data_IF_283354092739
#
_entry.id   IF_283354092739
#
_cell.length_a   1.000
_cell.length_b   1.000
_cell.length_c   1.000
_cell.angle_alpha   90.00
_cell.angle_beta   90.00
_cell.angle_gamma   90.00
#
_symmetry.space_group_name_H-M   'P 1'
#
loop_
_entity.id
_entity.type
_entity.pdbx_description
1 polymer ?
#
# COMPACT_ATOMS: atom_id res chain seq x y z
N UNK A 1 14.06 48.57 -16.96
CA UNK A 1 13.72 47.17 -16.87
C UNK A 1 12.91 46.82 -15.41
N UNK A 2 11.59 46.88 -15.77
CA UNK A 2 11.40 45.87 -14.32
C UNK A 2 10.70 44.97 -14.75
N UNK A 3 11.04 43.86 -14.22
CA UNK A 3 11.02 42.20 -14.34
C UNK A 3 9.50 42.28 -13.64
N UNK A 4 8.33 42.11 -14.52
CA UNK A 4 7.26 41.15 -14.68
C UNK A 4 6.83 40.45 -13.75
N UNK A 5 6.85 40.29 -12.46
CA UNK A 5 6.71 39.29 -11.48
C UNK A 5 5.41 38.81 -11.99
N UNK A 6 5.13 37.63 -12.56
CA UNK A 6 4.31 36.70 -12.47
C UNK A 6 2.96 36.96 -11.29
N UNK A 7 1.86 37.53 -11.78
CA UNK A 7 0.62 37.79 -10.76
C UNK A 7 0.51 36.84 -10.25
N UNK A 8 0.50 36.74 -8.62
CA UNK A 8 0.39 35.35 -7.49
C UNK A 8 -1.50 34.65 -8.31
N UNK A 9 -1.17 33.83 -9.06
CA UNK A 9 -2.62 33.05 -9.46
C UNK A 9 -3.94 33.66 -10.06
N UNK A 10 -3.87 33.90 -11.50
CA UNK A 10 -5.11 33.73 -12.12
C UNK A 10 -5.51 32.96 -12.24
N UNK A 11 -6.71 32.58 -11.05
CA UNK A 11 -7.66 32.18 -10.90
C UNK A 11 -8.82 31.99 -12.25
N UNK A 12 -8.91 31.32 -12.61
CA UNK A 12 -9.83 31.28 -14.64
C UNK A 12 -10.93 31.69 -13.91
N UNK A 13 -11.42 32.47 -14.61
CA UNK A 13 -12.98 33.30 -14.26
C UNK A 13 -13.91 32.30 -14.64
N UNK A 14 -13.78 31.00 -14.53
CA UNK A 14 -15.09 30.29 -14.94
C UNK A 14 -14.99 29.10 -13.32
N UNK A 15 -14.27 29.50 -12.70
CA UNK A 15 -14.65 28.95 -11.07
C UNK A 15 -15.58 30.25 -10.05
N UNK A 16 -16.61 28.91 -9.81
CA UNK A 16 -17.67 29.78 -8.54
C UNK A 16 -16.89 30.60 -7.32
N UNK A 17 -17.55 31.51 -6.87
CA UNK A 17 -17.01 31.52 -5.68
C UNK A 17 -16.81 30.71 -4.62
N UNK A 18 -17.27 29.65 -4.12
CA UNK A 18 -17.27 28.38 -3.27
C UNK A 18 -16.07 27.89 -3.38
N UNK A 19 -16.00 27.94 -4.97
CA UNK A 19 -14.53 27.01 -5.21
C UNK A 19 -13.50 27.87 -5.06
N UNK A 20 -13.53 29.12 -4.82
CA UNK A 20 -12.49 30.27 -4.90
C UNK A 20 -11.83 30.06 -3.16
N UNK A 21 -13.10 30.64 -2.87
CA UNK A 21 -13.37 30.07 -1.07
C UNK A 21 -12.50 28.54 -0.34
N UNK A 22 -12.95 27.53 -1.12
CA UNK A 22 -12.47 26.04 -0.34
C UNK A 22 -10.98 26.34 -0.98
N UNK A 23 -10.39 26.62 -1.81
CA UNK A 23 -9.20 26.99 -2.71
C UNK A 23 -8.50 27.89 -2.01
N UNK A 24 -8.62 28.99 -1.42
CA UNK A 24 -7.98 29.75 -0.62
C UNK A 24 -7.60 28.99 0.89
N UNK A 25 -8.90 28.62 1.39
CA UNK A 25 -9.22 27.29 3.12
C UNK A 25 -7.59 26.54 3.21
N UNK A 26 -7.52 25.28 1.89
CA UNK A 26 -6.62 24.43 1.57
C UNK A 26 -5.47 25.36 1.51
N UNK A 27 -5.19 26.18 0.84
CA UNK A 27 -3.81 26.91 0.95
C UNK A 27 -3.16 27.78 2.40
N UNK A 28 -4.23 27.99 2.72
CA UNK A 28 -3.92 28.53 4.24
C UNK A 28 -3.92 27.33 5.25
N UNK A 29 -4.75 26.07 5.34
CA UNK A 29 -4.23 25.42 5.79
C UNK A 29 -2.89 24.42 5.87
N UNK A 30 -2.44 24.69 4.39
CA UNK A 30 -1.08 24.32 3.87
C UNK A 30 0.18 25.09 4.22
N UNK A 31 -0.35 26.33 4.54
CA UNK A 31 0.71 27.13 4.67
C UNK A 31 0.63 27.22 6.24
N UNK A 32 -0.27 26.63 7.00
CA UNK A 32 -0.01 26.62 8.34
C UNK A 32 1.07 25.55 9.06
N UNK A 33 0.61 24.56 8.01
CA UNK A 33 1.34 22.94 7.90
C UNK A 33 3.10 23.25 7.72
N UNK A 34 3.30 23.95 6.74
CA UNK A 34 4.36 24.52 5.88
C UNK A 34 5.42 25.66 7.32
N UNK A 35 4.77 26.18 8.05
CA UNK A 35 4.84 27.42 8.79
C UNK A 35 5.78 26.30 9.59
N UNK A 36 4.66 25.81 10.75
CA UNK A 36 5.08 24.58 11.82
C UNK A 36 5.94 23.85 11.36
N UNK A 37 6.10 23.23 10.01
CA UNK A 37 7.36 22.06 10.00
C UNK A 37 8.79 23.48 9.77
N UNK A 38 8.81 24.09 8.73
CA UNK A 38 9.83 25.14 9.24
C UNK A 38 10.33 25.59 10.44
N UNK A 39 9.54 25.67 11.55
CA UNK A 39 9.87 26.19 12.88
C UNK A 39 10.32 25.25 13.60
N UNK A 40 9.79 23.73 13.42
CA UNK A 40 10.22 22.55 14.09
C UNK A 40 11.48 22.22 13.53
N UNK A 41 12.13 22.35 12.03
CA UNK A 41 13.46 22.05 11.24
C UNK A 41 14.54 23.46 11.74
N UNK A 42 13.92 24.70 12.36
CA UNK A 42 14.61 25.69 12.82
C UNK A 42 14.87 25.03 14.24
N UNK A 43 14.37 23.93 14.99
CA UNK A 43 15.46 23.63 16.15
C UNK A 43 16.41 22.56 16.28
N UNK A 44 16.65 22.57 17.57
CA UNK A 44 17.90 21.43 17.09
C UNK A 44 17.04 20.33 17.28
N UNK A 45 17.46 19.05 16.58
CA UNK A 45 16.39 17.94 17.12
C UNK A 45 17.05 17.29 18.39
N UNK A 46 15.74 16.94 19.29
CA UNK A 46 15.66 16.44 20.12
C UNK A 46 15.70 15.13 20.34
N UNK A 47 16.16 14.14 20.99
CA UNK A 47 16.36 12.52 21.66
C UNK A 47 14.90 12.32 21.41
N UNK A 48 13.42 13.28 21.44
CA UNK A 48 12.47 12.73 21.54
C UNK A 48 11.99 12.53 19.61
N UNK A 49 12.64 13.57 19.38
CA UNK A 49 12.21 13.75 17.94
C UNK A 49 12.86 12.38 16.72
N UNK A 50 13.71 11.95 17.55
CA UNK A 50 14.33 10.42 17.14
C UNK A 50 14.08 9.23 17.50
N UNK A 51 13.37 9.59 18.72
CA UNK A 51 12.04 8.52 19.06
C UNK A 51 11.00 8.14 17.73
N UNK A 52 10.55 9.44 18.33
CA UNK A 52 9.25 9.84 16.97
C UNK A 52 9.44 9.23 16.01
N UNK A 53 10.69 9.63 15.15
CA UNK A 53 11.09 9.26 13.60
C UNK A 53 11.17 7.91 13.60
N UNK A 54 11.73 7.05 14.76
CA UNK A 54 12.15 5.88 14.76
C UNK A 54 10.69 4.84 14.77
N UNK A 55 9.61 5.37 16.05
CA UNK A 55 8.53 4.56 16.26
C UNK A 55 7.31 4.67 14.59
N UNK A 56 7.56 5.88 13.92
CA UNK A 56 6.72 6.13 12.44
C UNK A 56 7.43 5.37 11.90
N UNK A 57 8.50 5.35 11.66
CA UNK A 57 9.05 4.11 10.56
C UNK A 57 8.98 2.68 10.55
N UNK A 58 8.98 2.14 11.97
CA UNK A 58 9.22 1.26 12.66
C UNK A 58 7.62 0.54 12.30
N UNK A 59 6.49 1.35 12.87
CA UNK A 59 5.13 1.29 11.84
C UNK A 59 5.00 1.32 10.58
N UNK A 60 5.48 1.86 10.29
CA UNK A 60 5.46 2.20 8.57
C UNK A 60 6.17 0.87 8.13
N UNK A 61 6.79 0.17 8.31
CA UNK A 61 7.92 -0.73 7.91
C UNK A 61 6.56 -1.97 8.28
N UNK A 62 6.15 -2.23 9.38
CA UNK A 62 4.89 -3.32 9.65
C UNK A 62 4.01 -3.30 9.52
N UNK A 63 3.38 -2.27 8.69
CA UNK A 63 2.20 -2.34 8.15
C UNK A 63 2.19 -2.83 6.40
N UNK A 64 3.86 -2.39 6.10
CA UNK A 64 4.33 -3.19 4.78
C UNK A 64 4.33 -4.33 4.52
N UNK A 65 4.78 -4.99 5.63
CA UNK A 65 4.99 -6.52 5.75
C UNK A 65 3.92 -7.10 6.33
N UNK A 66 2.83 -6.91 6.91
CA UNK A 66 1.78 -7.19 7.12
C UNK A 66 0.62 -7.00 5.72
N UNK A 67 0.56 -6.31 4.99
CA UNK A 67 0.09 -6.22 3.54
C UNK A 67 0.90 -7.07 2.78
N UNK A 68 2.31 -7.32 2.70
CA UNK A 68 2.70 -8.29 1.68
C UNK A 68 2.58 -9.64 2.43
N UNK A 69 2.49 -9.90 3.68
CA UNK A 69 1.73 -10.86 4.20
C UNK A 69 0.37 -11.68 4.23
N UNK A 70 -0.15 -10.54 3.53
CA UNK A 70 -1.95 -10.53 3.56
C UNK A 70 -1.60 -10.81 1.91
N UNK A 71 -0.68 -10.44 0.61
CA UNK A 71 -1.23 -10.77 -0.47
C UNK A 71 -0.65 -12.10 -0.75
N UNK A 72 0.67 -12.68 0.33
CA UNK A 72 1.11 -13.96 0.04
C UNK A 72 -0.05 -14.83 0.45
N UNK A 73 -0.52 -14.96 1.30
CA UNK A 73 -1.43 -15.59 1.89
C UNK A 73 -2.69 -15.94 0.78
N UNK A 74 -3.24 -14.77 0.10
CA UNK A 74 -4.13 -14.42 -0.41
C UNK A 74 -3.92 -15.76 -2.05
N UNK A 75 -2.48 -15.47 -2.16
CA UNK A 75 -2.04 -15.54 -3.35
C UNK A 75 -1.81 -16.75 -3.45
N UNK A 76 -0.78 -17.79 -2.74
CA UNK A 76 -0.27 -19.02 -2.75
C UNK A 76 -1.26 -20.05 -1.42
N UNK A 77 -2.30 -19.64 -1.22
CA UNK A 77 -2.77 -20.29 0.32
C UNK A 77 -1.86 -20.22 1.66
N UNK A 78 -2.33 -20.07 2.83
CA UNK A 78 -1.38 -20.29 4.35
C UNK A 78 -0.48 -21.27 3.90
N UNK A 79 0.73 -20.68 3.42
CA UNK A 79 1.97 -21.39 3.97
C UNK A 79 2.00 -22.29 4.55
N UNK A 80 1.91 -23.73 4.39
CA UNK A 80 1.87 -24.87 5.40
C UNK A 80 2.53 -25.11 6.34
N UNK A 81 3.69 -24.24 6.66
CA UNK A 81 4.39 -24.30 8.24
C UNK A 81 3.99 -23.93 9.25
N UNK A 82 2.31 -23.02 9.16
CA UNK A 82 2.05 -22.81 10.42
C UNK A 82 0.16 -23.26 10.45
N UNK A 83 0.00 -24.52 9.74
CA UNK A 83 -1.35 -25.15 10.56
C UNK A 83 -0.78 -26.31 11.57
N UNK A 84 -1.82 -25.39 12.42
CA UNK A 84 -2.33 -26.77 13.63
C UNK A 84 -3.27 -27.20 12.49
N UNK A 85 -3.77 -28.93 12.57
CA UNK A 85 -4.11 -29.68 11.78
C UNK A 85 -5.90 -29.75 11.72
N UNK A 86 -6.30 -27.86 11.83
CA UNK A 86 -7.98 -28.24 11.78
C UNK A 86 -8.60 -27.47 10.91
N UNK A 87 -8.03 -26.73 9.79
CA UNK A 87 -8.01 -25.71 8.70
C UNK A 87 -8.41 -26.76 7.44
N UNK A 88 -7.96 -28.16 7.06
CA UNK A 88 -7.61 -28.86 6.10
C UNK A 88 -9.27 -29.20 5.62
N UNK A 89 -10.25 -28.56 5.84
CA UNK A 89 -11.83 -28.55 5.27
C UNK A 89 -12.43 -27.71 4.03
N UNK A 90 -11.61 -26.69 3.95
CA UNK A 90 -12.19 -25.13 3.80
C UNK A 90 -11.22 -25.32 1.82
N UNK A 91 -10.95 -26.04 1.96
CA UNK A 91 -9.56 -26.15 0.10
C UNK A 91 -10.30 -26.28 -0.79
N UNK A 92 -11.63 -26.70 -1.22
CA UNK A 92 -12.53 -26.75 -2.10
C UNK A 92 -13.16 -25.89 -3.14
N UNK A 93 -12.43 -24.41 -2.56
CA UNK A 93 -13.05 -23.10 -3.21
C UNK A 93 -12.34 -22.06 -3.34
N UNK A 94 -10.71 -22.54 -2.73
CA UNK A 94 -9.69 -21.27 -2.97
C UNK A 94 -8.76 -21.15 -4.27
N UNK A 95 -8.92 -20.06 -4.92
CA UNK A 95 -8.37 -19.46 -6.20
C UNK A 95 -6.99 -19.46 -5.91
N UNK A 96 -6.36 -20.19 -5.20
CA UNK A 96 -5.07 -20.08 -4.96
C UNK A 96 -4.27 -20.34 -5.73
N UNK A 97 -2.94 -20.16 -6.02
CA UNK A 97 -1.82 -20.29 -7.17
C UNK A 97 -1.57 -21.92 -6.67
N UNK A 98 -1.02 -22.60 -5.41
CA UNK A 98 -1.25 -24.11 -4.70
C UNK A 98 -2.57 -24.64 -5.01
N UNK A 99 -3.84 -24.49 -4.94
CA UNK A 99 -4.66 -25.08 -5.34
C UNK A 99 -5.07 -25.17 -6.61
N UNK A 100 -4.50 -24.45 -7.57
CA UNK A 100 -4.52 -24.56 -9.05
C UNK A 100 -3.46 -25.54 -10.09
N UNK A 101 -2.08 -25.88 -9.55
CA UNK A 101 -1.45 -26.44 -9.29
C UNK A 101 -1.52 -27.88 -8.80
N UNK A 102 -2.02 -27.98 -7.96
CA UNK A 102 -2.42 -29.74 -7.23
C UNK A 102 -3.55 -30.13 -8.65
N UNK A 103 -4.70 -28.71 -8.63
CA UNK A 103 -5.66 -29.35 -9.95
C UNK A 103 -4.95 -30.05 -11.09
N UNK A 104 -4.04 -29.22 -11.51
CA UNK A 104 -3.17 -29.06 -12.50
C UNK A 104 -2.28 -31.03 -12.62
N UNK A 105 -1.56 -31.27 -11.33
CA UNK A 105 -0.96 -31.99 -11.24
C UNK A 105 -1.46 -33.71 -11.33
N UNK A 106 -2.84 -33.29 -10.71
CA UNK A 106 -4.13 -34.27 -10.61
C UNK A 106 -4.34 -35.04 -12.08
N UNK A 107 -4.77 -33.65 -12.85
CA UNK A 107 -5.13 -34.10 -14.48
C UNK A 107 -4.16 -33.91 -15.54
N UNK A 108 -3.08 -34.26 -15.21
CA UNK A 108 -1.75 -34.52 -15.31
C UNK A 108 -1.43 -35.91 -15.14
N UNK A 109 -1.25 -36.40 -14.14
CA UNK A 109 -1.37 -37.42 -13.22
C UNK A 109 -2.44 -38.90 -14.08
N UNK A 110 -3.85 -38.35 -13.78
CA UNK A 110 -4.95 -38.80 -14.88
C UNK A 110 -4.98 -39.31 -16.54
N UNK A 111 -3.72 -38.24 -16.91
CA UNK A 111 -3.70 -38.31 -18.39
C UNK A 111 -2.43 -38.94 -19.03
N UNK A 112 -1.62 -39.13 -17.75
CA UNK A 112 -0.31 -40.32 -17.94
C UNK A 112 -0.86 -41.51 -18.16
N UNK A 113 -1.94 -41.94 -17.06
CA UNK A 113 -2.65 -42.90 -16.65
C UNK A 113 -3.17 -43.47 -17.46
N UNK A 114 -4.17 -43.23 -18.29
CA UNK A 114 -4.91 -43.27 -19.53
C UNK A 114 -4.26 -43.41 -20.61
N UNK A 115 -2.96 -42.48 -20.60
CA UNK A 115 -2.18 -42.30 -22.39
C UNK A 115 -0.70 -43.01 -21.95
N UNK A 116 -0.33 -43.90 -21.33
CA UNK A 116 0.93 -43.92 -20.87
C UNK A 116 2.10 -44.28 -22.68
N UNK A 117 2.92 -43.50 -22.59
CA UNK A 117 3.83 -42.76 -23.12
C UNK A 117 4.28 -44.28 -24.00
N UNK A 118 4.11 -44.67 -25.20
CA UNK A 118 4.15 -45.84 -25.99
C UNK A 118 5.31 -45.30 -26.35
N UNK A 119 6.45 -46.48 -25.48
CA UNK A 119 8.02 -46.26 -25.56
C UNK A 119 8.36 -47.40 -26.20
#
# INVERSE_FOLDING_TARGET
>A
MAHNWPSVVQVSPGLQETHRAAIHVILRMRYFVAKKRFQQARKPYDVRDVIEQYSQGHLNLMVRIKELQRRLDQSLGKLTLFQTSSDKAKDKGTNTIGSRLNRMEDKVGRYSMLHPLNR
#
